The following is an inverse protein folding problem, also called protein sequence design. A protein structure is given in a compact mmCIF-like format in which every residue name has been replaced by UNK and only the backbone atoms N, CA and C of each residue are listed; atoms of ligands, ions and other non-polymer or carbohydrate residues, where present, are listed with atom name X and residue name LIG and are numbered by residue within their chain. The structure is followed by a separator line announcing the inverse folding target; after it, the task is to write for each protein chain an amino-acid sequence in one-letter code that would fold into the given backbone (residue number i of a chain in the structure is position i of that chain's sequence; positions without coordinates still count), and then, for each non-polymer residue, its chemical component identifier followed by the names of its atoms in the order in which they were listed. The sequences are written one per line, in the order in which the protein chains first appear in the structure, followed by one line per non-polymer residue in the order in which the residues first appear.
data_IF_086690983565
#
_entry.id   IF_086690983565
#
_cell.length_a   1.000
_cell.length_b   1.000
_cell.length_c   1.000
_cell.angle_alpha   90.00
_cell.angle_beta   90.00
_cell.angle_gamma   90.00
#
_symmetry.space_group_name_H-M   'P 1'
#
loop_
_entity.id
_entity.type
_entity.pdbx_description
1 polymer ?
#
# COMPACT_ATOMS: atom_id res chain seq x y z
N UNK A 1 55.80 51.99 32.57
CA UNK A 1 56.54 50.75 32.76
C UNK A 1 56.20 49.52 31.58
N UNK A 2 57.32 49.36 30.80
CA UNK A 2 56.91 48.30 30.06
C UNK A 2 57.98 47.25 30.90
N UNK A 3 58.16 45.86 30.60
CA UNK A 3 57.64 45.00 29.53
C UNK A 3 57.30 43.70 29.60
N UNK A 4 56.98 42.73 29.08
CA UNK A 4 57.45 42.09 27.93
C UNK A 4 56.28 40.88 26.83
N UNK A 5 56.44 40.47 26.37
CA UNK A 5 55.76 39.46 25.05
C UNK A 5 56.24 38.11 25.66
N UNK A 6 55.17 37.25 25.04
CA UNK A 6 55.87 35.72 24.20
C UNK A 6 54.82 35.38 23.59
N UNK A 7 54.94 34.67 22.13
CA UNK A 7 54.25 34.36 20.96
C UNK A 7 54.38 32.77 21.22
N UNK A 8 53.68 32.15 20.67
CA UNK A 8 54.14 30.55 20.08
C UNK A 8 52.62 30.73 18.84
N UNK A 9 53.70 30.36 17.58
CA UNK A 9 53.12 30.03 15.80
C UNK A 9 52.11 28.92 15.81
N UNK A 10 51.72 28.89 14.96
CA UNK A 10 51.09 27.78 14.50
C UNK A 10 51.72 27.52 13.27
N UNK A 11 52.00 26.26 13.16
CA UNK A 11 52.67 25.71 11.92
C UNK A 11 51.92 25.13 11.11
N UNK A 12 51.55 25.35 9.16
CA UNK A 12 50.88 24.91 8.74
C UNK A 12 50.96 23.59 8.75
N UNK A 13 50.47 22.72 8.13
CA UNK A 13 50.67 20.96 7.23
C UNK A 13 50.36 21.33 5.74
N UNK A 14 51.43 20.84 5.05
CA UNK A 14 51.33 21.29 3.49
C UNK A 14 50.32 20.08 2.47
N UNK A 15 49.97 20.83 1.95
CA UNK A 15 48.68 19.81 0.45
C UNK A 15 50.33 18.76 -0.30
N UNK A 16 49.61 17.98 -0.26
CA UNK A 16 50.16 17.12 -1.15
C UNK A 16 49.57 17.16 -2.74
N UNK A 17 50.23 17.35 -3.70
CA UNK A 17 49.51 17.36 -5.02
C UNK A 17 49.42 15.55 -5.47
N UNK A 18 48.62 15.19 -5.79
CA UNK A 18 48.50 13.82 -6.81
C UNK A 18 48.51 14.77 -8.37
N UNK A 19 49.84 14.05 -8.95
CA UNK A 19 49.81 13.98 -10.53
C UNK A 19 49.04 12.78 -11.13
N UNK A 20 48.51 13.76 -12.48
CA UNK A 20 48.12 13.09 -13.47
C UNK A 20 49.20 12.10 -13.97
N UNK A 21 49.01 10.52 -13.86
CA UNK A 21 49.63 9.38 -14.72
C UNK A 21 48.49 9.25 -16.08
N UNK A 22 49.49 9.48 -17.16
CA UNK A 22 48.74 8.95 -18.68
C UNK A 22 48.95 7.43 -18.58
N UNK A 23 47.99 7.09 -18.81
CA UNK A 23 48.52 5.74 -19.37
C UNK A 23 47.73 5.66 -21.25
N UNK A 24 48.83 5.20 -21.87
CA UNK A 24 48.99 5.10 -23.56
C UNK A 24 48.48 3.06 -23.41
N UNK A 25 47.28 3.06 -24.13
CA UNK A 25 46.95 2.29 -24.77
C UNK A 25 47.35 1.78 -25.91
N UNK A 26 48.28 0.66 -26.37
CA UNK A 26 48.10 0.56 -28.13
C UNK A 26 47.36 -0.17 -28.73
N UNK A 27 46.54 0.76 -29.99
CA UNK A 27 45.73 0.48 -30.67
C UNK A 27 46.02 -1.13 -31.54
N UNK A 28 45.01 -2.38 -31.12
CA UNK A 28 44.84 -3.22 -31.93
C UNK A 28 43.43 -3.39 -32.06
N UNK A 29 43.30 -3.52 -33.77
CA UNK A 29 41.99 -3.15 -34.83
C UNK A 29 41.34 -4.91 -35.10
N UNK A 30 40.08 -4.82 -34.83
CA UNK A 30 39.38 -5.96 -34.83
C UNK A 30 38.26 -5.76 -35.83
N UNK A 31 37.94 -5.87 -36.50
CA UNK A 31 37.09 -5.46 -37.48
C UNK A 31 35.12 -6.06 -37.31
N UNK A 32 34.40 -4.61 -37.74
CA UNK A 32 33.67 -5.06 -37.75
C UNK A 32 32.52 -5.47 -38.84
N UNK A 33 31.43 -6.52 -38.69
CA UNK A 33 31.55 -7.26 -39.66
C UNK A 33 30.07 -6.21 -40.37
N UNK A 34 30.30 -6.30 -41.82
CA UNK A 34 29.57 -5.52 -42.92
C UNK A 34 28.06 -5.20 -42.73
N UNK A 35 27.02 -3.82 -43.03
CA UNK A 35 25.59 -3.57 -42.31
C UNK A 35 25.69 -4.36 -44.11
N UNK A 36 24.30 -4.93 -44.40
CA UNK A 36 23.70 -4.99 -45.69
C UNK A 36 22.45 -4.08 -45.99
N UNK A 37 23.08 -3.04 -47.10
CA UNK A 37 21.64 -2.07 -47.55
C UNK A 37 20.42 -2.92 -47.54
N UNK A 38 19.41 -3.27 -47.01
CA UNK A 38 17.96 -3.56 -47.69
C UNK A 38 17.16 -1.89 -48.23
N UNK A 39 17.01 -2.63 -49.67
CA UNK A 39 16.41 -2.07 -50.58
C UNK A 39 14.94 -1.09 -49.42
N UNK A 40 15.03 0.35 -49.31
CA UNK A 40 13.96 1.24 -49.70
C UNK A 40 12.36 0.99 -50.16
N UNK A 41 12.81 0.10 -51.83
CA UNK A 41 11.29 0.26 -52.25
C UNK A 41 10.59 -1.31 -51.79
N UNK A 42 10.65 -1.97 -51.21
CA UNK A 42 10.43 -3.64 -50.89
C UNK A 42 8.92 -3.65 -49.80
N UNK A 43 9.35 -1.97 -48.72
CA UNK A 43 8.30 -1.84 -47.47
C UNK A 43 6.93 -1.82 -47.78
N UNK A 44 6.70 -1.20 -49.12
CA UNK A 44 5.35 -0.30 -49.52
C UNK A 44 4.10 -1.06 -49.78
N UNK A 45 4.20 -2.65 -50.39
CA UNK A 45 3.29 -3.53 -50.81
C UNK A 45 2.73 -4.44 -50.04
N UNK A 46 3.68 -4.70 -48.49
CA UNK A 46 3.19 -5.55 -47.59
C UNK A 46 2.23 -4.96 -46.21
N UNK A 47 2.33 -3.74 -46.36
CA UNK A 47 1.25 -3.24 -45.41
C UNK A 47 0.12 -2.66 -46.07
N UNK A 48 -0.49 -2.96 -47.51
CA UNK A 48 -1.68 -2.75 -48.19
C UNK A 48 -2.70 -4.00 -47.95
N UNK A 49 -2.64 -5.22 -47.48
CA UNK A 49 -3.66 -6.17 -47.70
C UNK A 49 -3.77 -6.77 -46.20
N UNK A 50 -4.23 -6.21 -45.29
CA UNK A 50 -4.61 -6.95 -44.31
C UNK A 50 -5.16 -5.82 -42.97
N UNK A 51 -6.47 -5.53 -43.14
CA UNK A 51 -7.60 -5.29 -42.46
C UNK A 51 -8.69 -5.78 -43.19
N UNK A 52 -9.70 -6.01 -42.30
CA UNK A 52 -9.74 -6.45 -40.85
C UNK A 52 -10.72 -7.61 -40.59
N UNK A 53 -9.74 -8.13 -39.97
CA UNK A 53 -10.53 -9.70 -38.95
C UNK A 53 -9.70 -9.74 -37.76
N UNK A 54 -9.49 -8.73 -36.92
CA UNK A 54 -8.89 -8.41 -35.56
C UNK A 54 -9.99 -7.65 -34.76
N UNK A 55 -11.42 -8.73 -34.85
CA UNK A 55 -12.13 -7.92 -33.25
C UNK A 55 -12.83 -9.29 -33.19
N UNK A 56 -12.63 -10.89 -33.84
CA UNK A 56 -13.12 -11.93 -33.32
C UNK A 56 -11.51 -12.76 -32.42
N UNK A 57 -10.70 -12.19 -31.82
CA UNK A 57 -9.88 -12.56 -31.25
C UNK A 57 -9.47 -12.28 -29.90
N UNK A 58 -10.17 -11.25 -29.30
CA UNK A 58 -10.02 -10.84 -28.31
C UNK A 58 -10.73 -11.54 -27.57
N UNK A 59 -9.97 -12.39 -26.23
CA UNK A 59 -10.57 -13.58 -25.66
C UNK A 59 -11.86 -13.21 -24.47
N UNK A 60 -12.64 -13.67 -24.98
CA UNK A 60 -13.92 -13.88 -24.11
C UNK A 60 -12.95 -13.83 -22.65
N UNK A 61 -13.21 -13.03 -22.06
CA UNK A 61 -12.84 -12.47 -20.55
C UNK A 61 -14.51 -12.85 -19.59
N UNK A 62 -14.47 -13.62 -19.40
CA UNK A 62 -15.83 -14.10 -18.50
C UNK A 62 -15.52 -13.52 -17.28
N UNK A 63 -16.51 -12.24 -17.50
CA UNK A 63 -16.68 -11.63 -16.57
C UNK A 63 -17.59 -12.11 -15.74
N UNK A 64 -17.36 -12.92 -14.97
CA UNK A 64 -17.60 -13.30 -13.58
C UNK A 64 -17.93 -12.04 -12.61
N UNK A 65 -19.42 -11.69 -12.99
CA UNK A 65 -20.07 -10.87 -11.73
C UNK A 65 -19.79 -11.26 -10.59
N UNK A 66 -18.84 -11.54 -9.89
CA UNK A 66 -18.68 -11.46 -8.45
C UNK A 66 -19.84 -10.85 -7.74
N UNK A 67 -21.25 -10.97 -7.76
CA UNK A 67 -22.20 -10.17 -6.88
C UNK A 67 -21.18 -10.11 -5.30
N UNK A 68 -20.80 -9.56 -4.89
CA UNK A 68 -20.33 -9.52 -3.74
C UNK A 68 -21.14 -9.42 -2.88
N UNK A 69 -21.22 -9.79 -1.72
CA UNK A 69 -22.26 -10.16 -0.56
C UNK A 69 -22.98 -9.06 -0.83
N UNK A 70 -24.22 -9.15 -0.89
CA UNK A 70 -24.77 -8.42 0.03
C UNK A 70 -24.98 -7.98 1.57
N UNK A 71 -24.63 -6.88 1.68
CA UNK A 71 -24.20 -6.21 2.98
C UNK A 71 -24.14 -7.08 4.07
N UNK A 72 -22.85 -7.85 4.71
CA UNK A 72 -22.74 -9.20 5.50
C UNK A 72 -22.74 -7.41 6.84
N UNK A 73 -23.77 -7.75 7.66
CA UNK A 73 -24.10 -6.50 8.46
C UNK A 73 -23.03 -6.72 9.76
N UNK A 74 -22.82 -5.76 9.83
CA UNK A 74 -22.05 -6.20 11.41
C UNK A 74 -22.90 -6.25 12.19
N UNK A 75 -22.17 -7.01 13.60
CA UNK A 75 -23.07 -7.51 15.11
C UNK A 75 -22.72 -5.97 15.73
N UNK A 76 -22.38 -5.46 15.56
CA UNK A 76 -22.18 -4.00 16.31
C UNK A 76 -21.60 -2.95 15.48
N UNK A 77 -21.60 -1.68 15.98
CA UNK A 77 -20.26 -0.99 15.71
C UNK A 77 -20.02 -0.10 17.03
N UNK A 78 -18.90 0.32 16.87
CA UNK A 78 -18.00 1.02 17.77
C UNK A 78 -18.81 2.29 18.36
N UNK A 79 -18.95 2.32 19.97
CA UNK A 79 -19.32 3.39 20.62
C UNK A 79 -19.18 5.06 20.16
N UNK A 80 -17.76 4.86 19.57
CA UNK A 80 -17.33 5.71 18.89
C UNK A 80 -17.26 6.30 17.91
N UNK A 81 -18.66 5.75 16.89
CA UNK A 81 -18.18 5.53 15.46
C UNK A 81 -18.55 7.01 15.07
N UNK A 82 -19.94 7.95 15.72
CA UNK A 82 -20.38 9.58 15.17
C UNK A 82 -18.85 9.93 15.74
N UNK A 83 -17.93 9.72 16.41
CA UNK A 83 -16.94 10.76 16.61
C UNK A 83 -15.63 11.04 15.68
N UNK A 84 -16.32 10.14 15.04
CA UNK A 84 -15.15 9.61 13.81
C UNK A 84 -15.45 9.50 12.56
N UNK A 85 -16.96 9.95 12.37
CA UNK A 85 -17.54 10.25 11.34
C UNK A 85 -18.65 11.54 11.11
N UNK A 86 -17.86 12.57 11.23
CA UNK A 86 -18.29 13.56 11.70
C UNK A 86 -17.52 14.69 11.42
N UNK A 87 -17.34 15.21 10.70
CA UNK A 87 -16.93 16.24 10.03
C UNK A 87 -16.89 17.59 10.60
N UNK A 88 -15.61 18.13 10.80
CA UNK A 88 -15.60 19.56 11.41
C UNK A 88 -16.29 20.21 10.34
N UNK A 89 -16.86 21.40 11.27
CA UNK A 89 -17.33 22.91 10.35
C UNK A 89 -16.93 23.19 9.23
N UNK A 90 -15.28 23.25 9.41
CA UNK A 90 -14.66 23.95 7.90
C UNK A 90 -13.71 23.10 7.77
N UNK A 91 -13.44 21.77 7.31
CA UNK A 91 -12.73 21.56 7.48
C UNK A 91 -11.81 22.11 5.93
N UNK A 92 -10.33 22.05 5.88
CA UNK A 92 -9.25 22.76 5.03
C UNK A 92 -9.70 21.93 3.31
N UNK A 93 -9.40 22.78 2.47
CA UNK A 93 -10.10 22.73 1.26
C UNK A 93 -8.98 23.25 0.38
N UNK A 94 -7.88 23.28 0.40
CA UNK A 94 -6.62 23.25 -0.30
C UNK A 94 -5.44 22.49 -0.49
N UNK A 95 -5.00 22.35 -2.31
CA UNK A 95 -3.87 21.40 -2.80
C UNK A 95 -4.85 19.86 -2.64
N UNK A 96 -6.09 19.79 -3.13
CA UNK A 96 -6.38 18.54 -2.93
C UNK A 96 -6.59 17.92 -4.46
N UNK A 97 -6.00 18.72 -5.23
CA UNK A 97 -5.84 18.33 -6.92
C UNK A 97 -7.66 17.98 -7.35
N UNK A 98 -7.59 17.50 -8.29
CA UNK A 98 -8.93 17.21 -9.15
C UNK A 98 -9.67 16.29 -8.02
N UNK A 99 -10.70 16.90 -7.65
CA UNK A 99 -11.85 15.93 -6.75
C UNK A 99 -13.30 15.69 -7.56
N UNK A 100 -13.07 14.90 -8.92
CA UNK A 100 -13.82 14.47 -10.12
C UNK A 100 -15.04 13.68 -9.08
N UNK A 101 -16.21 14.49 -9.56
CA UNK A 101 -18.05 14.01 -8.80
C UNK A 101 -18.09 11.80 -9.19
N UNK A 102 -18.12 11.10 -8.07
CA UNK A 102 -18.44 9.92 -8.40
C UNK A 102 -19.21 9.13 -8.79
N UNK A 103 -20.78 9.74 -8.41
CA UNK A 103 -22.03 9.56 -8.97
C UNK A 103 -22.39 9.84 -10.60
N UNK A 104 -21.52 10.37 -10.91
CA UNK A 104 -21.44 10.68 -12.81
C UNK A 104 -20.99 9.65 -13.33
N UNK A 105 -21.72 8.90 -14.44
CA UNK A 105 -21.35 8.21 -15.15
C UNK A 105 -20.34 8.13 -16.40
N UNK A 106 -19.67 7.68 -17.22
CA UNK A 106 -19.00 8.10 -18.15
C UNK A 106 -19.87 8.71 -19.43
N UNK A 107 -21.15 8.79 -19.43
CA UNK A 107 -21.87 9.75 -20.13
C UNK A 107 -22.61 10.82 -19.66
N UNK A 108 -22.12 11.24 -18.64
CA UNK A 108 -22.48 12.27 -17.91
C UNK A 108 -23.93 11.82 -17.29
N UNK A 109 -24.24 10.82 -17.08
CA UNK A 109 -25.44 10.75 -16.46
C UNK A 109 -25.36 9.94 -14.99
N UNK A 110 -26.29 10.99 -14.15
CA UNK A 110 -26.14 10.37 -12.43
C UNK A 110 -26.07 9.08 -11.96
N UNK A 111 -25.65 8.43 -11.28
CA UNK A 111 -25.50 7.16 -10.52
C UNK A 111 -26.07 7.24 -9.33
N UNK A 112 -27.50 6.78 -9.37
CA UNK A 112 -28.06 6.65 -7.80
C UNK A 112 -28.89 5.56 -7.32
N UNK A 113 -28.07 4.31 -7.98
CA UNK A 113 -28.49 2.68 -7.13
C UNK A 113 -27.12 2.49 -7.13
N UNK A 114 -26.95 1.44 -6.58
CA UNK A 114 -25.79 0.41 -6.33
C UNK A 114 -25.24 -0.57 -6.98
N UNK A 115 -26.49 -0.64 -8.10
CA UNK A 115 -26.01 -1.60 -9.31
C UNK A 115 -25.21 -1.35 -10.54
N UNK A 116 -26.10 0.84 -10.67
CA UNK A 116 -25.08 1.26 -11.58
C UNK A 116 -23.57 1.47 -10.79
N UNK A 117 -23.78 2.08 -9.81
CA UNK A 117 -22.41 2.18 -8.64
C UNK A 117 -21.61 1.11 -8.69
N UNK A 118 -21.76 -0.37 -8.43
CA UNK A 118 -21.06 -1.23 -9.22
C UNK A 118 -20.67 -1.27 -10.42
N UNK A 119 -21.35 -0.99 -11.35
CA UNK A 119 -20.54 -0.47 -12.73
C UNK A 119 -19.70 0.39 -12.45
N UNK A 120 -19.51 1.90 -12.28
CA UNK A 120 -19.25 2.61 -12.50
C UNK A 120 -17.49 3.00 -11.29
N UNK A 121 -17.62 1.58 -10.18
CA UNK A 121 -16.78 1.18 -9.32
C UNK A 121 -15.76 0.57 -10.53
N UNK A 122 -16.15 -0.73 -11.50
CA UNK A 122 -15.23 -1.19 -11.87
C UNK A 122 -14.51 -0.32 -12.83
N UNK A 123 -15.01 1.07 -13.75
CA UNK A 123 -14.39 1.94 -14.42
C UNK A 123 -13.39 2.57 -13.36
N UNK A 124 -13.93 3.34 -12.81
CA UNK A 124 -12.67 3.88 -11.95
C UNK A 124 -11.46 2.90 -11.27
N UNK A 125 -12.19 1.23 -10.77
CA UNK A 125 -11.17 0.88 -10.24
C UNK A 125 -10.22 0.15 -11.81
N UNK A 126 -10.42 0.04 -12.93
CA UNK A 126 -9.74 -0.15 -14.36
C UNK A 126 -8.39 1.33 -14.12
N UNK A 127 -9.69 2.30 -14.14
CA UNK A 127 -8.59 3.57 -14.82
C UNK A 127 -7.22 3.74 -13.54
N UNK A 128 -7.68 3.17 -12.12
CA UNK A 128 -6.34 3.11 -11.12
C UNK A 128 -5.13 2.56 -11.94
N UNK A 129 -6.04 0.67 -12.23
CA UNK A 129 -5.09 -0.23 -12.13
C UNK A 129 -4.33 -0.10 -13.53
N UNK A 130 -4.99 0.81 -14.74
CA UNK A 130 -4.26 1.24 -15.87
C UNK A 130 -2.86 1.90 -15.31
N UNK A 131 -3.42 3.33 -14.75
CA UNK A 131 -2.10 3.89 -14.43
C UNK A 131 -1.24 3.39 -13.28
N UNK A 132 -1.76 2.31 -12.87
CA UNK A 132 -0.56 1.88 -11.70
C UNK A 132 0.17 0.61 -12.24
N UNK A 133 0.00 0.57 -13.49
CA UNK A 133 0.55 -0.83 -14.25
C UNK A 133 0.08 -1.78 -13.84
N UNK A 134 0.66 -3.25 -14.92
CA UNK A 134 0.35 -4.31 -14.69
C UNK A 134 1.41 -4.82 -13.80
N UNK A 135 1.19 -6.38 -12.95
CA UNK A 135 2.32 -6.87 -12.30
C UNK A 135 1.70 -8.94 -12.96
N UNK A 136 2.51 -9.39 -12.34
CA UNK A 136 2.01 -10.99 -12.91
C UNK A 136 1.19 -11.54 -12.61
N UNK A 137 0.38 -12.29 -13.06
CA UNK A 137 -0.54 -12.76 -12.59
C UNK A 137 -1.19 -14.61 -13.44
N UNK A 138 -1.15 -15.20 -13.05
CA UNK A 138 -1.40 -15.35 -11.49
C UNK A 138 0.21 -15.28 -10.82
N UNK A 139 -0.40 -14.99 -9.49
CA UNK A 139 0.78 -14.77 -8.46
C UNK A 139 1.39 -16.28 -8.22
N UNK A 140 2.45 -16.50 -7.45
CA UNK A 140 3.15 -17.57 -7.29
C UNK A 140 1.96 -19.05 -6.03
N UNK A 141 1.99 -19.46 -6.21
CA UNK A 141 1.45 -20.56 -5.29
C UNK A 141 2.27 -20.36 -3.61
N UNK A 142 0.91 -20.28 -2.93
CA UNK A 142 1.93 -20.11 -1.11
C UNK A 142 2.62 -21.06 -0.82
N UNK A 143 3.91 -21.00 -0.62
CA UNK A 143 4.76 -21.84 0.06
C UNK A 143 5.44 -21.35 0.75
N UNK A 144 5.51 -21.57 2.39
CA UNK A 144 6.24 -20.80 3.23
C UNK A 144 7.61 -21.92 3.86
N UNK A 145 8.37 -21.31 3.82
CA UNK A 145 9.74 -21.83 3.89
C UNK A 145 10.04 -20.97 6.03
N UNK A 146 9.81 -21.76 7.13
CA UNK A 146 10.20 -21.19 7.92
C UNK A 146 11.40 -20.99 8.84
N UNK A 147 12.08 -19.66 8.82
CA UNK A 147 13.26 -19.89 8.84
C UNK A 147 14.23 -19.65 10.02
N UNK A 148 13.10 -19.35 10.93
CA UNK A 148 13.34 -18.90 12.33
C UNK A 148 12.01 -19.07 13.10
N UNK A 149 11.87 -19.90 14.98
CA UNK A 149 10.61 -19.39 15.15
C UNK A 149 11.14 -19.18 16.59
N UNK A 150 10.60 -18.40 17.23
CA UNK A 150 10.08 -17.79 18.54
C UNK A 150 9.20 -18.01 19.10
N UNK A 151 9.35 -18.18 20.77
CA UNK A 151 8.19 -18.05 21.36
C UNK A 151 8.10 -16.50 22.54
N UNK A 152 7.27 -16.07 22.37
CA UNK A 152 7.27 -14.19 22.73
C UNK A 152 6.21 -14.53 24.07
N UNK A 153 6.31 -14.76 25.31
CA UNK A 153 4.99 -14.99 25.57
C UNK A 153 3.63 -16.12 25.09
N UNK A 154 2.81 -15.08 25.02
CA UNK A 154 1.46 -15.73 24.25
C UNK A 154 1.41 -15.93 23.23
N UNK A 155 2.54 -15.13 22.68
CA UNK A 155 2.59 -15.16 20.57
C UNK A 155 4.29 -16.35 20.38
N UNK A 156 3.88 -16.46 19.37
CA UNK A 156 4.96 -17.19 18.50
C UNK A 156 5.15 -16.54 17.47
N UNK A 157 6.33 -15.91 17.20
CA UNK A 157 6.74 -15.22 15.70
C UNK A 157 7.95 -16.30 14.92
N UNK A 158 7.59 -16.26 13.87
CA UNK A 158 8.14 -16.83 12.94
C UNK A 158 9.13 -16.25 11.60
N UNK A 159 9.87 -15.72 11.51
CA UNK A 159 10.63 -15.36 10.16
C UNK A 159 10.37 -16.55 9.18
N UNK A 160 9.51 -15.90 7.91
CA UNK A 160 9.15 -17.01 6.86
C UNK A 160 9.86 -16.24 5.76
N UNK A 161 10.05 -16.99 4.44
CA UNK A 161 10.44 -17.22 2.91
C UNK A 161 9.28 -17.55 2.28
N UNK A 162 9.68 -16.79 1.50
CA UNK A 162 8.15 -17.31 0.48
C UNK A 162 8.29 -16.20 -0.74
N UNK A 163 7.79 -16.74 -2.22
CA UNK A 163 8.12 -16.58 -3.18
C UNK A 163 7.21 -15.55 -3.13
N UNK A 164 7.37 -14.04 -3.66
CA UNK A 164 6.36 -12.72 -3.70
C UNK A 164 6.00 -13.06 -4.75
N UNK A 165 7.27 -12.84 -5.87
CA UNK A 165 6.70 -12.59 -7.35
C UNK A 165 7.79 -13.46 -7.88
N UNK A 166 7.44 -14.30 -9.01
CA UNK A 166 7.71 -14.93 -9.84
C UNK A 166 9.74 -15.38 -9.88
N UNK A 167 9.68 -16.29 -9.15
CA UNK A 167 11.45 -16.51 -9.26
C UNK A 167 11.99 -15.51 -8.10
N UNK A 168 11.08 -14.68 -7.61
CA UNK A 168 11.72 -13.31 -6.51
C UNK A 168 11.49 -13.92 -5.18
N UNK A 169 12.15 -13.77 -4.26
CA UNK A 169 11.89 -14.87 -2.83
C UNK A 169 11.70 -13.37 -1.75
N UNK A 170 10.98 -13.43 -1.21
CA UNK A 170 10.64 -11.97 0.11
C UNK A 170 10.78 -12.87 1.53
N UNK A 171 11.01 -11.90 2.79
CA UNK A 171 10.49 -12.40 3.81
C UNK A 171 9.98 -11.63 4.19
N UNK A 172 8.98 -12.29 5.56
CA UNK A 172 8.10 -11.28 6.42
C UNK A 172 8.03 -12.18 7.81
N UNK A 173 7.25 -11.36 8.83
CA UNK A 173 7.11 -12.53 10.14
C UNK A 173 5.43 -12.65 10.01
N UNK A 174 5.78 -13.81 10.92
CA UNK A 174 4.14 -14.93 10.34
C UNK A 174 3.88 -14.47 12.66
N UNK A 175 2.89 -13.89 13.29
CA UNK A 175 2.85 -13.76 14.45
C UNK A 175 1.41 -14.70 14.64
N UNK A 176 1.29 -15.67 15.44
CA UNK A 176 0.64 -16.80 15.75
C UNK A 176 -0.04 -16.93 17.45
N UNK A 177 -1.43 -16.29 17.58
CA UNK A 177 -1.37 -16.70 19.75
C UNK A 177 -1.12 -18.18 19.61
N UNK A 178 -0.25 -18.27 20.74
CA UNK A 178 0.38 -20.07 21.47
C UNK A 178 -1.20 -20.99 21.21
N UNK A 179 -0.87 -21.83 20.61
CA UNK A 179 -1.93 -23.03 20.84
C UNK A 179 -3.25 -22.61 19.63
N UNK A 180 -2.64 -22.03 18.60
CA UNK A 180 -3.49 -21.10 17.24
C UNK A 180 -3.82 -22.70 16.48
N UNK A 181 -2.76 -23.08 16.01
CA UNK A 181 -2.41 -24.92 14.99
C UNK A 181 -3.21 -25.79 16.31
N UNK A 182 -3.39 -25.62 17.15
CA UNK A 182 -4.16 -26.69 17.98
C UNK A 182 -5.59 -27.15 18.63
N UNK A 183 -6.42 -25.86 18.51
CA UNK A 183 -7.08 -25.28 19.45
C UNK A 183 -8.33 -25.75 18.08
N UNK A 184 -8.11 -25.94 17.07
CA UNK A 184 -9.27 -25.82 15.64
C UNK A 184 -10.01 -24.41 15.76
N UNK A 185 -9.49 -23.61 16.19
CA UNK A 185 -10.15 -22.38 16.15
C UNK A 185 -9.64 -21.57 15.13
N UNK A 186 -10.42 -20.87 14.44
CA UNK A 186 -10.21 -20.01 12.57
C UNK A 186 -10.22 -18.71 13.75
N UNK A 187 -9.07 -17.81 13.26
CA UNK A 187 -8.90 -16.46 13.93
C UNK A 187 -9.18 -15.51 12.69
N UNK A 188 -9.33 -14.18 13.10
CA UNK A 188 -9.24 -12.95 12.52
C UNK A 188 -7.36 -13.26 12.07
N UNK A 189 -7.19 -12.26 11.12
CA UNK A 189 -5.71 -11.93 10.82
C UNK A 189 -5.97 -10.49 10.03
N UNK A 190 -4.62 -10.27 10.58
CA UNK A 190 -4.08 -9.09 9.81
C UNK A 190 -3.17 -8.88 9.24
N UNK A 191 -2.90 -7.89 7.72
CA UNK A 191 -1.82 -7.73 7.33
C UNK A 191 -1.35 -6.19 7.72
N UNK A 192 -0.49 -6.29 8.74
CA UNK A 192 0.33 -5.50 9.00
C UNK A 192 1.53 -4.68 8.03
N UNK A 193 1.35 -3.51 7.93
CA UNK A 193 2.21 -2.95 6.86
C UNK A 193 3.62 -1.95 7.63
N UNK A 194 4.72 -2.34 7.35
CA UNK A 194 5.65 -1.35 8.27
C UNK A 194 5.68 -0.08 8.01
N UNK A 195 6.15 0.60 8.67
CA UNK A 195 6.31 2.09 8.07
C UNK A 195 7.70 2.54 7.53
N UNK A 196 8.23 3.66 6.91
CA UNK A 196 9.99 3.94 6.62
C UNK A 196 10.47 3.50 7.94
N UNK A 197 11.47 2.71 7.96
CA UNK A 197 12.20 2.82 9.74
C UNK A 197 13.35 1.79 8.46
N UNK A 198 14.50 2.20 9.51
CA UNK A 198 16.07 1.42 9.43
C UNK A 198 16.18 0.37 9.85
N UNK A 199 15.14 -0.02 10.75
CA UNK A 199 14.95 -1.74 11.36
C UNK A 199 14.22 -2.20 9.60
N UNK A 200 13.37 -2.19 9.05
CA UNK A 200 12.07 -2.72 8.54
C UNK A 200 11.40 -3.27 8.93
N UNK A 201 11.18 -4.82 8.60
CA UNK A 201 10.04 -5.21 9.17
C UNK A 201 10.33 -5.85 11.00
N UNK A 202 11.60 -5.83 11.51
CA UNK A 202 11.74 -6.00 12.52
C UNK A 202 11.14 -5.48 13.89
N UNK A 203 10.97 -4.18 13.27
CA UNK A 203 10.51 -2.86 14.15
C UNK A 203 8.95 -3.57 14.41
N UNK A 204 7.82 -3.49 13.26
CA UNK A 204 6.67 -4.00 13.68
C UNK A 204 6.52 -5.62 13.89
N UNK A 205 7.84 -6.42 13.77
CA UNK A 205 6.82 -7.98 14.42
C UNK A 205 7.84 -7.74 15.65
N UNK A 206 8.52 -6.74 16.38
CA UNK A 206 8.98 -6.96 17.66
C UNK A 206 10.61 -7.32 18.09
N UNK A 207 10.87 -7.26 17.15
CA UNK A 207 12.39 -7.93 17.16
C UNK A 207 13.64 -6.74 17.49
N UNK A 208 12.89 -5.81 16.92
CA UNK A 208 13.81 -4.76 17.50
C UNK A 208 12.73 -3.51 17.37
N UNK A 209 14.06 -2.06 17.49
CA UNK A 209 13.30 -0.84 17.30
C UNK A 209 12.47 -0.86 19.14
N UNK A 210 11.60 0.84 19.02
CA UNK A 210 10.87 1.04 20.32
C UNK A 210 9.47 0.17 20.30
N UNK A 211 9.20 -0.37 21.87
CA UNK A 211 8.10 -1.08 21.84
C UNK A 211 6.73 -0.78 21.21
N UNK A 212 6.87 1.05 21.81
CA UNK A 212 5.26 1.54 20.77
C UNK A 212 4.96 1.40 19.28
N UNK A 213 6.24 0.55 18.68
CA UNK A 213 6.17 0.41 17.17
C UNK A 213 6.18 -1.71 16.99
N UNK A 214 6.04 -1.62 17.96
CA UNK A 214 6.33 -3.52 17.45
C UNK A 214 4.77 -3.64 17.95
N UNK A 215 3.93 -3.26 16.55
CA UNK A 215 2.31 -3.40 16.72
C UNK A 215 1.99 -4.89 16.36
N UNK A 216 3.06 -5.60 15.58
CA UNK A 216 2.50 -6.88 15.55
C UNK A 216 2.14 -7.97 16.37
N UNK A 217 3.21 -7.85 17.36
CA UNK A 217 2.69 -8.74 18.59
C UNK A 217 2.15 -8.08 19.44
N UNK A 218 1.47 -6.69 19.44
CA UNK A 218 0.68 -6.18 20.39
C UNK A 218 -0.64 -6.77 19.80
N UNK A 219 -0.87 -6.87 18.43
CA UNK A 219 -2.30 -7.49 17.45
C UNK A 219 -1.98 -8.76 17.70
N UNK A 220 -1.09 -9.37 17.87
CA UNK A 220 -1.71 -11.07 18.17
C UNK A 220 -1.60 -11.62 19.70
N UNK A 221 -1.25 -10.84 20.36
CA UNK A 221 -1.71 -10.74 21.72
C UNK A 221 -2.95 -10.65 21.86
N UNK A 222 -3.59 -9.73 21.32
CA UNK A 222 -5.34 -9.59 21.26
C UNK A 222 -6.58 -10.38 20.45
N UNK A 223 -5.36 -11.60 19.58
CA UNK A 223 -5.69 -12.73 19.16
C UNK A 223 -6.09 -13.04 17.89
N UNK A 224 -5.25 -12.18 17.29
CA UNK A 224 -5.01 -12.09 15.61
C UNK A 224 -4.10 -12.78 15.16
N UNK A 225 -3.73 -13.40 14.16
CA UNK A 225 -3.03 -14.06 13.40
C UNK A 225 -2.34 -12.85 12.63
N UNK A 226 -1.36 -12.36 12.97
CA UNK A 226 -0.59 -11.29 12.33
C UNK A 226 0.82 -11.62 10.87
N UNK A 227 0.50 -11.06 9.66
CA UNK A 227 1.52 -10.95 8.52
C UNK A 227 2.29 -9.47 8.48
N UNK A 228 3.56 -9.65 8.83
CA UNK A 228 4.65 -8.08 8.65
C UNK A 228 5.02 -8.72 7.52
N UNK A 229 4.95 -8.13 6.48
CA UNK A 229 5.52 -8.94 4.75
C UNK A 229 6.54 -7.32 4.84
N UNK A 230 7.85 -8.10 4.17
CA UNK A 230 8.96 -6.96 4.25
C UNK A 230 8.23 -6.01 3.04
N UNK A 231 8.49 -5.06 2.65
CA UNK A 231 8.20 -4.23 1.86
C UNK A 231 9.31 -4.10 0.87
N UNK A 232 9.20 -4.06 -0.84
CA UNK A 232 10.00 -4.00 -1.67
C UNK A 232 11.44 -2.82 -1.57
N UNK A 233 11.27 -1.95 -0.90
CA UNK A 233 11.93 -0.86 -0.84
C UNK A 233 13.05 -1.29 0.58
N UNK A 234 13.44 -2.80 0.40
CA UNK A 234 13.87 -2.67 1.80
C UNK A 234 14.52 -4.20 1.53
N UNK A 235 14.45 -4.98 0.41
CA UNK A 235 14.48 -6.11 -0.05
C UNK A 235 15.85 -6.33 -0.96
N UNK A 236 17.09 -6.55 -0.18
CA UNK A 236 18.64 -6.75 -0.72
C UNK A 236 19.09 -5.48 -1.50
N UNK A 237 19.07 -4.24 -0.86
CA UNK A 237 19.12 -2.72 -1.56
C UNK A 237 19.66 -2.03 -0.68
N UNK A 238 20.82 -1.24 -1.35
CA UNK A 238 21.20 -0.37 -0.08
C UNK A 238 20.77 1.47 0.08
N UNK A 239 19.69 1.33 -1.03
CA UNK A 239 18.57 2.62 -0.90
C UNK A 239 17.57 2.68 -1.64
N UNK A 240 16.76 3.39 -1.20
CA UNK A 240 15.03 3.36 -2.03
C UNK A 240 14.82 3.65 -3.35
N UNK A 241 16.17 4.32 -3.94
CA UNK A 241 16.47 4.68 -5.49
C UNK A 241 16.91 3.23 -6.24
N UNK A 242 17.84 2.64 -5.79
CA UNK A 242 18.12 0.98 -5.91
C UNK A 242 17.32 0.12 -6.30
N UNK A 243 16.25 0.36 -4.89
CA UNK A 243 14.76 -1.10 -5.08
C UNK A 243 14.08 0.01 -6.38
N UNK A 244 13.65 0.85 -6.33
CA UNK A 244 13.06 1.25 -7.95
C UNK A 244 13.39 0.69 -8.98
N UNK A 245 15.19 1.18 -9.00
CA UNK A 245 15.67 1.39 -10.52
C UNK A 245 15.35 -0.78 -10.99
N UNK A 246 15.94 -1.39 -9.69
CA UNK A 246 15.86 -2.75 -10.03
C UNK A 246 14.57 -3.18 -10.06
N UNK A 247 12.98 -2.68 -9.55
CA UNK A 247 11.61 -2.69 -9.64
C UNK A 247 11.34 -2.73 -11.05
N UNK A 248 12.30 -1.19 -11.64
CA UNK A 248 12.08 -0.61 -13.47
C UNK A 248 12.70 -1.58 -14.11
N UNK A 249 13.80 -2.23 -13.65
CA UNK A 249 14.15 -3.44 -14.91
C UNK A 249 13.44 -4.53 -15.24
N UNK A 250 12.60 -5.07 -13.97
CA UNK A 250 11.61 -5.98 -14.00
C UNK A 250 10.38 -5.75 -14.87
N UNK A 251 9.92 -4.72 -14.35
CA UNK A 251 8.79 -4.12 -14.63
C UNK A 251 8.32 -2.88 -15.40
N UNK A 252 9.00 -2.72 -16.32
CA UNK A 252 9.08 -0.88 -16.93
C UNK A 252 7.87 -0.34 -17.07
N UNK A 253 6.70 -0.73 -16.69
CA UNK A 253 5.79 -0.11 -17.18
C UNK A 253 4.37 0.30 -15.37
N UNK A 254 6.07 -0.04 -14.51
CA UNK A 254 4.90 -0.60 -13.07
C UNK A 254 5.43 0.50 -12.65
N UNK A 255 4.30 1.35 -12.05
CA UNK A 255 4.92 2.48 -10.48
C UNK A 255 5.20 1.34 -9.40
N UNK A 256 5.62 1.78 -8.61
CA UNK A 256 5.98 1.22 -6.83
C UNK A 256 4.83 1.48 -6.19
N UNK A 257 4.40 2.40 -6.59
CA UNK A 257 3.21 1.58 -5.68
C UNK A 257 1.89 0.65 -5.98
N UNK A 258 2.01 -0.24 -7.22
CA UNK A 258 1.77 -0.67 -8.19
C UNK A 258 2.37 -2.23 -7.49
N UNK A 259 4.03 -2.06 -6.80
CA UNK A 259 4.12 -3.42 -6.44
C UNK A 259 4.21 -3.72 -5.14
N UNK A 260 4.23 -2.80 -4.39
CA UNK A 260 3.79 -2.63 -2.66
C UNK A 260 2.22 -2.83 -2.80
N UNK A 261 1.11 -2.89 -3.40
CA UNK A 261 -0.18 -2.93 -3.52
C UNK A 261 -0.02 -4.51 -3.81
N UNK A 262 0.96 -5.58 -5.08
CA UNK A 262 0.93 -6.60 -5.55
C UNK A 262 1.69 -7.05 -4.11
N UNK A 263 2.77 -6.78 -3.53
CA UNK A 263 3.20 -7.16 -2.23
C UNK A 263 1.79 -7.32 -1.06
N UNK A 264 1.36 -6.65 -0.73
CA UNK A 264 0.13 -6.50 -0.03
C UNK A 264 -0.99 -7.13 -0.19
N UNK A 265 -1.30 -7.55 -1.34
CA UNK A 265 -2.23 -8.70 -1.88
C UNK A 265 -1.91 -9.78 -1.57
N UNK A 266 -0.13 -9.97 -1.91
CA UNK A 266 0.39 -11.21 -1.57
C UNK A 266 0.18 -11.82 0.05
N UNK A 267 0.48 -10.72 0.37
CA UNK A 267 0.21 -10.82 2.39
C UNK A 267 -1.01 -11.39 2.73
N UNK A 268 -2.15 -10.77 1.91
CA UNK A 268 -3.35 -11.48 2.14
C UNK A 268 -3.43 -13.07 1.68
N UNK A 269 -2.85 -12.71 0.37
CA UNK A 269 -2.91 -14.63 0.39
C UNK A 269 -1.96 -15.53 0.94
N UNK A 270 -1.11 -14.90 1.63
CA UNK A 270 -0.39 -15.90 2.56
C UNK A 270 -1.41 -16.07 3.57
N UNK A 271 -2.35 -15.19 4.69
CA UNK A 271 -2.76 -15.39 5.49
C UNK A 271 -4.04 -16.34 5.55
N UNK A 272 -4.63 -16.15 4.40
CA UNK A 272 -5.83 -16.83 3.64
C UNK A 272 -5.84 -18.40 3.76
N UNK A 273 -4.62 -18.38 3.27
CA UNK A 273 -3.72 -19.89 3.55
C UNK A 273 -3.85 -20.78 4.41
N UNK A 274 -3.59 -19.78 5.74
CA UNK A 274 -3.68 -20.63 6.86
C UNK A 274 -4.51 -21.28 7.55
N UNK A 275 -4.25 -22.43 7.96
CA UNK A 275 -5.50 -23.59 8.26
C UNK A 275 -5.94 -22.76 9.86
N UNK A 276 -5.16 -21.57 10.62
CA UNK A 276 -5.37 -21.23 11.34
C UNK A 276 -6.48 -19.68 11.03
N UNK A 277 -6.60 -19.39 10.19
CA UNK A 277 -7.16 -18.15 9.74
C UNK A 277 -8.53 -18.42 9.10
N UNK A 278 -10.00 -17.36 9.42
CA UNK A 278 -10.99 -17.29 8.99
C UNK A 278 -10.54 -16.26 7.38
N UNK A 279 -10.28 -16.97 6.43
CA UNK A 279 -10.62 -16.10 4.97
C UNK A 279 -11.39 -14.83 5.42
N UNK A 280 -12.91 -15.24 6.05
CA UNK A 280 -13.49 -14.15 5.75
C UNK A 280 -13.51 -12.92 6.78
N UNK A 281 -12.01 -13.16 7.43
CA UNK A 281 -12.01 -12.66 9.04
C UNK A 281 -10.72 -11.33 8.66
N UNK A 282 -9.76 -10.94 7.32
CA UNK A 282 -8.99 -10.58 6.87
C UNK A 282 -9.17 -9.00 7.09
N UNK A 283 -8.33 -8.21 8.03
CA UNK A 283 -8.11 -6.69 8.02
C UNK A 283 -6.59 -6.80 7.71
N UNK A 284 -6.44 -5.65 7.62
CA UNK A 284 -5.43 -4.28 6.80
C UNK A 284 -5.23 -3.33 8.02
N UNK A 285 -3.48 -2.88 8.59
CA UNK A 285 -3.15 -1.87 9.39
C UNK A 285 -1.93 -1.75 8.65
N UNK A 286 -1.77 0.03 8.99
CA UNK A 286 -0.22 0.62 8.53
C UNK A 286 -0.09 1.88 9.13
N UNK A 287 1.19 1.83 9.11
CA UNK A 287 1.32 3.73 9.32
C UNK A 287 2.95 3.94 8.98
N UNK A 288 2.26 5.39 8.27
CA UNK A 288 3.29 6.17 7.30
C UNK A 288 3.05 5.05 6.15
N UNK A 289 4.49 4.69 5.47
CA UNK A 289 4.57 4.39 4.04
C UNK A 289 3.78 2.92 4.09
N UNK A 290 3.15 2.37 5.40
CA UNK A 290 2.14 1.02 5.74
C UNK A 290 0.59 1.46 5.33
N UNK A 291 0.06 2.99 5.97
CA UNK A 291 -1.16 3.51 5.09
C UNK A 291 -1.29 3.63 4.42
N UNK A 292 -0.23 4.01 3.47
CA UNK A 292 -0.52 3.89 1.82
C UNK A 292 -0.58 2.85 1.19
N UNK A 293 0.18 1.57 2.01
CA UNK A 293 0.02 0.56 1.45
C UNK A 293 -1.58 0.27 1.46
N UNK A 294 -1.85 0.27 3.03
CA UNK A 294 -3.54 0.22 3.38
C UNK A 294 -4.22 0.13 2.61
N UNK A 295 -4.51 1.78 2.41
CA UNK A 295 -5.68 2.30 1.82
C UNK A 295 -5.60 1.92 0.11
N UNK A 296 -4.22 1.54 -0.76
CA UNK A 296 -4.46 1.03 -1.93
C UNK A 296 -5.14 -0.77 -1.52
N UNK A 297 -4.34 -1.48 -0.35
CA UNK A 297 -5.14 -2.92 -0.59
C UNK A 297 -5.94 -3.06 -0.11
N UNK A 298 -6.61 -2.26 1.04
CA UNK A 298 -8.31 -1.58 0.84
C UNK A 298 -8.89 -1.64 -0.18
N UNK A 299 -8.53 -0.89 -1.10
CA UNK A 299 -9.49 -0.47 -2.23
C UNK A 299 -9.38 -1.44 -3.03
N UNK A 300 -8.59 -2.15 -3.34
CA UNK A 300 -8.03 -3.38 -4.45
C UNK A 300 -8.27 -4.93 -4.21
N UNK A 301 -8.24 -5.32 -2.73
CA UNK A 301 -8.46 -6.65 -2.59
C UNK A 301 -9.84 -6.86 -1.21
N UNK A 302 -11.19 -7.18 -1.76
CA UNK A 302 -12.28 -7.56 -1.17
C UNK A 302 -12.12 -8.52 -0.23
N UNK A 303 -11.07 -8.67 -0.05
CA UNK A 303 -10.99 -10.11 0.89
C UNK A 303 -10.59 -9.01 2.16
N UNK A 304 -9.75 -7.77 1.97
CA UNK A 304 -9.69 -7.27 3.56
C UNK A 304 -11.23 -6.39 3.68
N UNK A 305 -11.72 -7.03 4.70
CA UNK A 305 -13.11 -6.80 5.27
C UNK A 305 -13.01 -5.40 5.83
N UNK A 306 -11.88 -4.93 6.51
CA UNK A 306 -11.88 -4.00 7.75
C UNK A 306 -10.04 -3.32 7.64
N UNK A 307 -10.32 -1.87 7.37
CA UNK A 307 -8.74 -1.20 7.38
C UNK A 307 -8.45 0.00 7.93
N UNK A 308 -7.02 -0.04 8.91
CA UNK A 308 -7.00 0.92 9.18
C UNK A 308 -5.31 1.75 9.27
N UNK A 309 -5.96 2.94 8.45
CA UNK A 309 -4.83 3.37 7.77
C UNK A 309 -3.71 4.44 8.69
N UNK A 310 -2.74 5.05 9.61
CA UNK A 310 -2.53 5.81 10.56
C UNK A 310 -1.44 6.54 9.55
N UNK A 311 -1.69 8.29 9.27
CA UNK A 311 -0.84 9.44 9.08
C UNK A 311 -0.05 8.85 7.52
N UNK A 312 -0.76 8.52 6.52
CA UNK A 312 -0.56 7.78 5.35
C UNK A 312 -0.90 9.19 4.46
N UNK A 313 -1.21 9.93 4.82
CA UNK A 313 -1.80 11.25 3.92
C UNK A 313 -2.41 11.09 2.64
N UNK A 314 -4.01 10.75 3.35
CA UNK A 314 -4.69 10.56 2.10
C UNK A 314 -4.93 11.92 0.82
N UNK A 315 -4.65 12.93 0.89
CA UNK A 315 -4.42 14.11 0.05
C UNK A 315 -2.86 13.54 -0.63
N UNK A 316 -2.82 13.82 -2.13
CA UNK A 316 -1.96 13.93 -2.88
C UNK A 316 -0.45 14.43 -2.60
N UNK A 317 -1.31 16.24 -2.08
CA UNK A 317 -0.26 16.75 -1.74
C UNK A 317 0.09 16.92 0.00
N UNK A 318 -0.54 15.93 0.78
CA UNK A 318 -0.04 15.61 2.25
C UNK A 318 1.42 15.13 2.55
N UNK A 319 1.90 14.58 1.52
CA UNK A 319 2.86 13.65 1.69
C UNK A 319 3.68 13.67 0.41
N UNK A 320 4.82 12.76 0.28
CA UNK A 320 5.84 12.64 -1.22
C UNK A 320 5.00 11.39 -2.01
N UNK A 321 3.77 11.42 -2.36
CA UNK A 321 3.34 11.05 -3.08
C UNK A 321 3.69 10.53 -4.39
N UNK A 322 4.19 11.82 -4.64
CA UNK A 322 4.98 11.60 -6.18
C UNK A 322 6.29 11.42 -6.65
N UNK A 323 6.62 10.53 -5.33
CA UNK A 323 8.01 10.10 -4.82
C UNK A 323 8.05 8.96 -6.38
N UNK A 324 9.04 8.28 -6.69
CA UNK A 324 9.17 7.73 -7.54
C UNK A 324 8.94 5.96 -7.38
N UNK A 325 8.97 5.66 -5.74
CA UNK A 325 8.21 4.46 -5.46
C UNK A 325 7.10 4.62 -5.25
N UNK A 326 6.33 5.17 -5.24
CA UNK A 326 4.87 5.40 -5.15
C UNK A 326 4.43 5.65 -6.57
N UNK A 327 3.62 7.25 -6.95
CA UNK A 327 2.59 7.50 -8.16
C UNK A 327 3.48 8.04 -9.15
N UNK A 328 4.88 8.28 -8.44
CA UNK A 328 5.56 9.59 -9.39
C UNK A 328 4.90 10.95 -9.64
N UNK A 329 5.91 11.35 -10.51
CA UNK A 329 5.94 13.02 -11.02
C UNK A 329 4.64 13.44 -11.35
N UNK A 330 3.46 12.63 -12.43
CA UNK A 330 2.04 12.84 -13.09
C UNK A 330 1.28 13.33 -11.93
N UNK A 331 1.64 12.75 -10.87
CA UNK A 331 0.32 13.19 -9.79
C UNK A 331 0.54 14.71 -9.65
N UNK A 332 1.55 15.66 -10.11
CA UNK A 332 1.76 16.52 -9.51
C UNK A 332 1.35 17.45 -10.79
N UNK A 333 0.88 17.42 -12.02
CA UNK A 333 -0.31 17.98 -13.04
C UNK A 333 -1.69 17.95 -11.95
N UNK A 334 -1.88 19.13 -11.90
CA UNK A 334 -3.38 19.63 -11.06
C UNK A 334 -4.61 19.61 -12.24
N UNK A 335 -4.47 18.76 -12.92
CA UNK A 335 -5.38 18.17 -13.86
C UNK A 335 -5.78 16.89 -14.10
N UNK A 336 -4.46 16.15 -12.98
CA UNK A 336 -4.48 14.82 -13.39
C UNK A 336 -5.98 13.95 -12.74
N UNK A 337 -6.59 12.78 -13.28
CA UNK A 337 -8.26 13.20 -13.43
C UNK A 337 -8.10 11.79 -12.63
N UNK A 338 -7.35 10.86 -11.58
CA UNK A 338 -7.03 10.08 -10.21
C UNK A 338 -7.13 11.05 -8.94
N UNK A 339 -7.75 10.53 -8.27
CA UNK A 339 -7.18 11.17 -6.93
C UNK A 339 -8.16 10.46 -5.26
N UNK A 340 -7.45 10.00 -4.52
CA UNK A 340 -7.76 9.04 -3.22
C UNK A 340 -8.86 9.38 -2.79
N UNK A 341 -9.64 10.01 -3.04
CA UNK A 341 -11.58 10.00 -2.70
C UNK A 341 -11.92 9.13 -3.25
N UNK A 342 -11.48 8.72 -5.03
CA UNK A 342 -11.77 6.91 -5.64
C UNK A 342 -11.48 5.87 -4.88
N UNK A 343 -10.38 5.86 -4.46
CA UNK A 343 -10.13 4.85 -3.37
C UNK A 343 -10.57 4.50 -2.24
N UNK A 344 -11.17 5.68 -1.71
CA UNK A 344 -12.32 5.34 -0.41
C UNK A 344 -13.34 4.98 -0.38
N UNK A 345 -13.88 5.22 -2.13
CA UNK A 345 -14.82 4.80 -2.02
C UNK A 345 -15.13 3.42 -3.22
N UNK A 346 -14.01 3.11 -3.68
CA UNK A 346 -13.66 1.50 -4.02
C UNK A 346 -14.19 0.51 -2.97
N UNK A 347 -13.51 1.17 -1.41
CA UNK A 347 -13.14 0.55 -0.56
C UNK A 347 -14.82 0.00 0.20
N UNK A 348 -15.50 0.73 -0.22
CA UNK A 348 -17.14 0.99 0.32
C UNK A 348 -18.23 -0.41 0.12
N UNK A 349 -18.35 -1.08 1.24
CA UNK A 349 -18.55 -0.64 2.53
C UNK A 349 -18.32 -1.19 3.48
N UNK A 350 -17.00 -1.52 2.95
CA UNK A 350 -16.30 -2.13 4.16
C UNK A 350 -15.52 -0.95 5.08
N UNK A 351 -15.84 -1.35 6.55
CA UNK A 351 -15.17 -0.34 7.48
C UNK A 351 -13.45 0.04 7.28
N UNK A 352 -13.61 1.41 7.34
CA UNK A 352 -12.33 2.11 7.10
C UNK A 352 -11.82 2.96 7.40
N UNK A 353 -10.67 3.24 8.67
CA UNK A 353 -10.46 4.15 9.59
C UNK A 353 -9.10 5.03 9.51
N UNK A 354 -9.03 6.28 8.90
CA UNK A 354 -8.33 7.12 9.00
C UNK A 354 -7.76 7.13 10.43
N UNK A 355 -6.04 7.38 10.56
CA UNK A 355 -5.68 8.43 12.02
C UNK A 355 -5.47 9.40 12.01
N UNK A 356 -5.30 10.38 11.95
CA UNK A 356 -5.04 11.99 11.42
C UNK A 356 -4.31 12.56 12.75
N UNK A 357 -3.00 13.05 12.80
CA UNK A 357 -2.22 13.57 13.62
C UNK A 357 -2.36 15.29 14.01
N UNK A 358 -3.44 15.79 12.59
CA UNK A 358 -3.19 17.36 12.78
C UNK A 358 -2.07 18.14 12.00
N UNK A 359 -1.45 18.22 13.07
CA UNK A 359 -0.06 18.86 12.69
C UNK A 359 1.04 18.74 13.85
N UNK A 360 2.24 19.19 13.19
CA UNK A 360 3.65 19.02 13.89
C UNK A 360 4.50 18.02 12.66
N UNK A 361 5.46 18.11 13.12
CA UNK A 361 6.54 17.14 11.98
C UNK A 361 6.38 15.81 11.33
N UNK A 362 5.88 15.59 9.99
CA UNK A 362 5.69 14.54 9.43
C UNK A 362 3.53 14.33 9.99
N UNK A 363 3.13 15.15 10.41
CA UNK A 363 1.65 15.20 10.36
C UNK A 363 1.22 14.55 9.30
N UNK A 364 0.26 13.71 8.43
CA UNK A 364 -0.22 13.49 6.91
C UNK A 364 -1.39 14.15 7.06
N UNK A 365 -2.14 13.13 8.13
CA UNK A 365 -3.65 13.60 8.30
C UNK A 365 -3.56 13.81 9.55
N UNK A 366 -5.48 14.52 9.02
CA UNK A 366 -6.22 15.27 10.16
C UNK A 366 -7.30 15.98 9.35
N UNK A 367 -7.63 17.57 9.94
CA UNK A 367 -9.13 17.84 9.39
C UNK A 367 -8.97 18.14 8.11
N UNK A 368 -7.73 18.30 7.50
CA UNK A 368 -7.65 18.58 5.78
C UNK A 368 -7.95 16.86 5.47
N UNK A 369 -8.14 16.18 5.91
CA UNK A 369 -8.47 15.12 4.75
C UNK A 369 -10.01 14.74 4.72
N UNK A 370 -10.64 15.36 5.52
CA UNK A 370 -12.53 15.79 5.06
C UNK A 370 -12.85 15.76 3.61
N UNK A 371 -12.21 16.77 3.05
CA UNK A 371 -13.19 16.79 1.58
C UNK A 371 -12.78 15.95 1.05
N UNK A 372 -11.89 15.01 1.12
CA UNK A 372 -11.22 13.37 0.36
C UNK A 372 -12.48 12.42 0.86
N UNK A 373 -12.91 12.64 2.40
CA UNK A 373 -13.88 11.63 3.09
C UNK A 373 -15.55 11.93 2.71
N UNK A 374 -15.44 13.36 2.55
CA UNK A 374 -16.93 13.96 2.04
C UNK A 374 -16.71 13.27 0.24
N UNK A 375 -16.00 13.55 -0.26
CA UNK A 375 -16.24 12.98 -1.89
C UNK A 375 -16.11 11.78 -1.88
N UNK A 376 -15.92 10.84 -1.35
CA UNK A 376 -16.37 9.42 -1.22
C UNK A 376 -17.65 9.46 -0.58
N UNK A 377 -18.46 9.61 0.41
CA UNK A 377 -19.43 9.12 1.00
C UNK A 377 -20.51 8.98 0.05
N UNK A 378 -20.87 10.34 -0.95
CA UNK A 378 -22.04 9.65 -1.66
C UNK A 378 -21.88 8.05 -2.12
N UNK A 379 -20.53 7.56 -2.34
CA UNK A 379 -20.91 5.99 -2.92
C UNK A 379 -20.96 5.25 -1.75
N UNK A 380 -20.89 5.43 -0.85
CA UNK A 380 -20.77 4.80 0.64
C UNK A 380 -22.49 4.91 0.85
N UNK A 381 -23.25 5.99 1.05
CA UNK A 381 -24.48 6.33 1.25
C UNK A 381 -25.31 4.98 0.06
N UNK A 382 -25.09 4.74 -0.95
CA UNK A 382 -25.66 4.00 -1.57
C UNK A 382 -25.66 2.35 -1.33
N UNK A 383 -24.90 2.07 -0.24
CA UNK A 383 -24.78 0.96 0.23
C UNK A 383 -25.69 0.93 2.15
N UNK A 384 -26.22 2.25 1.91
CA UNK A 384 -26.95 2.18 3.32
C UNK A 384 -26.25 3.32 4.66
N UNK A 385 -26.44 3.22 5.92
CA UNK A 385 -26.45 4.28 6.77
C UNK A 385 -26.18 2.80 8.19
N UNK A 386 -25.31 3.39 8.98
CA UNK A 386 -24.15 4.20 8.91
C UNK A 386 -23.20 4.07 8.22
N UNK A 387 -22.48 5.28 7.41
CA UNK A 387 -21.39 4.99 6.52
C UNK A 387 -19.74 4.70 7.36
N UNK A 388 -19.69 3.60 7.40
CA UNK A 388 -18.22 3.21 8.32
C UNK A 388 -16.45 4.03 7.51
N UNK A 389 -16.79 4.59 7.24
CA UNK A 389 -15.43 5.46 6.93
C UNK A 389 -14.82 6.61 7.43
N UNK A 390 -14.34 6.18 8.36
CA UNK A 390 -13.98 7.66 9.54
C UNK A 390 -12.63 7.98 9.57
N UNK A 391 -12.84 9.37 10.50
CA UNK A 391 -11.29 9.50 10.71
C UNK A 391 -11.23 10.35 12.37
N UNK A 392 -10.15 9.14 12.79
CA UNK A 392 -10.04 9.09 14.00
C UNK A 392 -8.99 10.27 14.00
N UNK A 393 -9.02 11.71 14.51
CA UNK A 393 -8.17 12.68 14.37
C UNK A 393 -7.75 12.87 15.99
N UNK A 394 -6.24 12.04 16.29
CA UNK A 394 -5.85 11.77 17.61
C UNK A 394 -4.57 13.52 18.08
N UNK A 395 -4.84 14.56 17.23
CA UNK A 395 -3.43 15.72 17.12
C UNK A 395 -2.18 15.42 17.86
N UNK A 396 -1.87 14.42 17.88
CA UNK A 396 -0.25 14.18 18.40
C UNK A 396 0.53 13.55 17.20
N UNK A 397 0.69 14.66 15.80
CA UNK A 397 1.51 14.13 14.64
C UNK A 397 1.79 12.98 14.53
N UNK A 398 2.93 12.46 13.60
CA UNK A 398 3.34 11.51 13.37
C UNK A 398 3.62 10.59 14.27
N UNK A 399 2.47 9.94 15.26
CA UNK A 399 2.87 8.69 16.27
C UNK A 399 1.39 7.78 15.89
N UNK A 400 1.69 6.84 16.59
CA UNK A 400 0.54 6.28 17.22
C UNK A 400 0.89 6.05 18.75
N UNK A 401 -0.38 7.08 19.28
CA UNK A 401 -0.02 6.92 20.53
C UNK A 401 -0.76 5.39 20.97
N UNK A 402 -0.77 5.34 22.80
CA UNK A 402 -1.28 4.07 23.03
C UNK A 402 -2.97 4.27 23.18
N UNK A 403 -3.58 5.63 23.60
CA UNK A 403 -4.76 5.23 23.08
C UNK A 403 -5.19 5.14 21.69
N UNK A 404 -4.58 6.13 20.34
CA UNK A 404 -4.97 6.17 19.31
C UNK A 404 -4.85 4.14 18.35
N UNK A 405 -3.31 3.66 19.16
CA UNK A 405 -3.64 2.29 19.44
C UNK A 405 -4.53 1.02 19.63
N UNK A 406 -5.18 1.82 20.89
CA UNK A 406 -6.23 1.15 21.74
C UNK A 406 -7.60 1.29 20.83
N UNK A 407 -7.97 2.38 20.25
CA UNK A 407 -8.96 2.65 18.76
C UNK A 407 -9.12 1.72 18.19
N UNK A 408 -7.64 1.84 17.36
CA UNK A 408 -7.60 1.36 16.04
C UNK A 408 -7.82 -0.64 16.34
N UNK A 409 -6.85 -0.66 17.75
CA UNK A 409 -7.58 -2.40 17.40
C UNK A 409 -8.92 -2.41 18.08
N UNK A 410 -9.73 -1.80 18.64
CA UNK A 410 -11.10 -1.82 18.61
C UNK A 410 -11.78 -2.03 17.84
N UNK A 411 -11.34 -1.13 16.34
CA UNK A 411 -12.25 -1.32 15.10
C UNK A 411 -11.65 -2.18 14.75
N UNK A 412 -10.50 -3.15 14.90
CA UNK A 412 -10.52 -4.05 14.30
C UNK A 412 -10.92 -5.46 14.59
N UNK A 413 -11.38 -5.60 16.33
CA UNK A 413 -11.94 -6.15 17.03
C UNK A 413 -13.10 -6.25 16.40
N UNK A 414 -13.89 -4.90 16.90
CA UNK A 414 -15.09 -5.50 16.07
C UNK A 414 -15.68 -5.45 14.77
N UNK A 415 -15.17 -5.22 14.18
CA UNK A 415 -15.37 -4.87 12.84
C UNK A 415 -14.93 -6.20 11.53
N UNK A 416 -13.97 -7.35 12.39
CA UNK A 416 -13.69 -8.69 12.25
C UNK A 416 -14.16 -9.78 13.49
N UNK A 417 -14.78 -9.25 14.45
CA UNK A 417 -15.59 -10.59 15.41
C UNK A 417 -17.21 -10.39 15.16
N UNK A 418 -17.93 -10.05 14.21
CA UNK A 418 -19.08 -9.64 13.98
C UNK A 418 -19.87 -10.29 12.60
N UNK A 419 -18.93 -11.26 11.54
CA UNK A 419 -19.21 -11.84 10.82
C UNK A 419 -20.74 -12.84 11.77
N UNK A 420 -21.69 -12.14 11.70
CA UNK A 420 -23.50 -13.23 11.82
C UNK A 420 -23.06 -14.26 10.41
N UNK A 421 -23.18 -15.51 11.35
CA UNK A 421 -23.01 -16.43 10.46
C UNK A 421 -24.32 -16.66 9.16
N UNK A 422 -24.66 -16.61 8.00
CA UNK A 422 -25.17 -17.11 7.37
C UNK A 422 -25.38 -18.43 7.17
N UNK A 423 -25.85 -19.53 8.69
CA UNK A 423 -26.13 -20.50 8.58
C UNK A 423 -27.61 -20.76 8.06
N UNK A 424 -27.42 -20.78 6.70
CA UNK A 424 -28.20 -21.05 5.57
C UNK A 424 -29.02 -22.54 6.15
N UNK A 425 -29.64 -23.03 6.98
CA UNK A 425 -30.10 -23.99 6.75
C UNK A 425 -31.35 -24.36 5.78
#
# INVERSE_FOLDING_TARGET
MVPQRSSRSRKRVPRRRLTRLRRQHPMERVAAPSAAIRDPHRIREEEKQMAPTIMDRIGMFILVAVTGPAGAGFAADVTWLADVTTAPANPPRERLGVIAPLLVDETGQAVTTREAWDRQRQVVRAAWLKFLGPMPDPRPPVKLEVLKTEVLGATIRQLVRYEGEPGWFVEGYLLLPVGASRDGRKRPAIVALHPTTTETIDEIAGVSGRASRQLGPQLASRGFVVFCPRCFLWQDVSSLDEAVKRHRERHPRTLGMAKMLYDAMRAVDIVASLPEVDANRIGAFGHSLGAKETLYLAAFDERVRVGVASEGGVGFRSTNWDAPWYLGEAIRDESFPLNHHQLLALIAPRPFLILGGESGPGAADGDRTWPLIDAALPAWRLYGEPARLGLLNHRQGHTISAESFERMAEWLEVYLGGQAGTDVR
#
